data_IF_559217935685
#
_entry.id   IF_559217935685
#
_cell.length_a   1.000
_cell.length_b   1.000
_cell.length_c   1.000
_cell.angle_alpha   90.00
_cell.angle_beta   90.00
_cell.angle_gamma   90.00
#
_symmetry.space_group_name_H-M   'P 1'
#
loop_
_entity.id
_entity.type
_entity.pdbx_description
1 polymer ?
#
# COMPACT_ATOMS: atom_id res chain seq x y z
N UNK A 1 20.51 9.75 4.77
CA UNK A 1 19.42 10.70 4.08
C UNK A 1 20.01 11.13 3.02
N UNK A 2 20.84 12.23 2.12
CA UNK A 2 21.43 12.33 1.34
C UNK A 2 21.41 11.31 0.14
N UNK A 3 21.91 10.25 0.67
CA UNK A 3 22.44 8.85 -0.18
C UNK A 3 21.08 8.12 -0.97
N UNK A 4 19.64 8.05 0.20
CA UNK A 4 18.67 7.30 -0.13
C UNK A 4 17.74 8.65 -1.11
N UNK A 5 17.94 9.52 -0.72
CA UNK A 5 16.93 10.88 -1.53
C UNK A 5 18.01 10.98 -3.29
N UNK A 6 19.59 10.89 -3.06
CA UNK A 6 19.85 10.48 -4.40
C UNK A 6 20.21 9.35 -5.44
N UNK A 7 19.74 8.55 -4.85
CA UNK A 7 19.43 6.92 -5.69
C UNK A 7 18.20 6.93 -5.72
N UNK A 8 17.11 7.48 -4.66
CA UNK A 8 15.84 8.14 -5.33
C UNK A 8 15.64 8.83 -6.47
N UNK A 9 15.94 9.74 -6.78
CA UNK A 9 15.73 10.48 -7.90
C UNK A 9 16.77 10.17 -9.50
N UNK A 10 17.98 9.21 -8.48
CA UNK A 10 18.72 9.53 -9.89
C UNK A 10 18.53 7.80 -10.73
N UNK A 11 17.93 6.85 -9.96
CA UNK A 11 17.42 5.56 -10.28
C UNK A 11 15.81 5.12 -10.75
N UNK A 12 14.94 6.05 -9.44
CA UNK A 12 13.93 5.80 -9.92
C UNK A 12 13.12 6.58 -11.13
N UNK A 13 13.46 8.11 -11.30
CA UNK A 13 12.93 8.71 -12.32
C UNK A 13 13.03 7.75 -13.59
N UNK A 14 14.60 7.38 -13.80
CA UNK A 14 14.65 6.95 -15.15
C UNK A 14 13.92 5.32 -14.97
N UNK A 15 13.37 4.92 -14.31
CA UNK A 15 13.08 3.16 -14.41
C UNK A 15 11.33 3.61 -14.29
N UNK A 16 10.72 3.92 -13.94
CA UNK A 16 9.15 5.16 -14.27
C UNK A 16 9.46 4.47 -15.64
N UNK A 17 10.37 4.86 -16.74
CA UNK A 17 10.07 4.84 -18.21
C UNK A 17 10.67 3.20 -18.53
N UNK A 18 11.00 2.26 -17.63
CA UNK A 18 11.85 1.05 -18.53
C UNK A 18 10.93 -0.26 -17.84
N UNK A 19 10.38 -0.40 -16.69
CA UNK A 19 9.72 -1.41 -15.91
C UNK A 19 8.97 -1.13 -15.44
N UNK A 20 7.89 -2.02 -15.28
CA UNK A 20 6.43 -2.62 -14.82
C UNK A 20 6.69 -2.06 -13.23
N UNK A 21 7.80 -3.10 -12.32
CA UNK A 21 8.50 -3.09 -11.19
C UNK A 21 8.85 -1.86 -10.81
N UNK A 22 8.38 -0.39 -11.42
CA UNK A 22 9.13 1.02 -10.50
C UNK A 22 7.81 1.09 -9.37
N UNK A 23 6.31 0.76 -9.65
CA UNK A 23 5.26 0.69 -8.68
C UNK A 23 6.26 -0.17 -8.13
N UNK A 24 6.65 -0.88 -7.38
CA UNK A 24 7.07 -2.16 -5.94
C UNK A 24 8.50 -0.85 -5.57
N UNK A 25 9.11 -0.81 -6.34
CA UNK A 25 10.57 -0.10 -6.19
C UNK A 25 9.98 1.77 -5.74
N UNK A 26 9.30 2.23 -6.23
CA UNK A 26 8.65 3.31 -5.43
C UNK A 26 7.70 3.36 -3.99
N UNK A 27 7.29 2.10 -3.97
CA UNK A 27 6.72 2.05 -2.31
C UNK A 27 7.58 1.39 -1.42
N UNK A 28 9.05 1.14 -1.37
CA UNK A 28 10.05 1.54 -0.90
C UNK A 28 10.19 2.53 0.22
N UNK A 29 10.48 3.75 -0.87
CA UNK A 29 10.38 5.41 -0.13
C UNK A 29 9.68 5.52 -0.15
N UNK A 30 8.31 5.24 -1.05
CA UNK A 30 7.12 5.65 0.03
C UNK A 30 6.72 5.35 1.29
N UNK A 31 7.44 4.15 1.70
CA UNK A 31 7.16 3.15 3.06
C UNK A 31 8.34 4.17 4.04
N UNK A 32 9.73 4.35 3.80
CA UNK A 32 10.44 5.21 4.50
C UNK A 32 10.16 5.99 5.62
N UNK A 33 9.26 7.00 5.16
CA UNK A 33 8.77 8.34 5.70
C UNK A 33 8.21 7.56 7.26
N UNK A 34 8.32 6.69 7.44
CA UNK A 34 6.98 6.20 8.30
C UNK A 34 9.08 5.59 9.57
N UNK A 35 9.73 4.95 8.89
CA UNK A 35 10.69 4.48 9.91
C UNK A 35 11.23 5.62 9.88
N UNK A 36 11.35 6.69 9.42
CA UNK A 36 12.17 7.95 9.43
C UNK A 36 11.52 8.46 10.58
N UNK A 37 10.26 9.06 10.51
CA UNK A 37 9.33 9.01 11.76
C UNK A 37 9.51 8.57 13.10
N UNK A 38 9.03 7.61 12.94
CA UNK A 38 9.73 6.74 14.45
C UNK A 38 11.26 7.17 14.76
N UNK A 39 12.31 7.29 14.22
CA UNK A 39 13.50 7.50 14.76
C UNK A 39 13.44 8.85 14.72
N UNK A 40 12.67 10.00 14.64
CA UNK A 40 12.96 11.15 14.89
C UNK A 40 12.72 11.36 16.33
N UNK A 41 11.34 10.78 16.92
CA UNK A 41 11.25 10.61 18.21
C UNK A 41 12.33 9.92 18.79
N UNK A 42 13.31 9.48 18.74
CA UNK A 42 14.40 9.39 19.35
C UNK A 42 14.16 7.76 19.79
N UNK A 43 13.70 6.98 18.97
CA UNK A 43 12.88 5.46 19.46
C UNK A 43 14.17 4.52 18.67
N UNK A 44 14.87 3.84 18.89
CA UNK A 44 15.41 2.42 18.18
C UNK A 44 14.20 1.62 16.98
N UNK A 45 14.73 1.47 16.04
CA UNK A 45 13.98 1.06 15.39
C UNK A 45 13.41 -0.98 15.95
N UNK A 46 12.10 -0.38 16.61
CA UNK A 46 11.39 -1.48 16.94
C UNK A 46 10.60 -2.68 15.76
N UNK A 47 10.45 -3.49 16.79
CA UNK A 47 9.50 -4.25 15.77
C UNK A 47 7.92 -3.41 15.55
N UNK A 48 7.21 -2.18 16.47
CA UNK A 48 6.50 -1.80 16.06
C UNK A 48 6.50 -0.95 14.45
N UNK A 49 7.72 -0.09 14.57
CA UNK A 49 8.42 0.77 13.70
C UNK A 49 8.34 -0.14 12.70
N UNK A 50 9.02 -1.45 12.25
CA UNK A 50 9.32 -2.28 11.05
C UNK A 50 7.41 -2.75 10.75
N UNK A 51 6.61 -3.04 11.70
CA UNK A 51 5.42 -3.41 11.46
C UNK A 51 4.50 -2.26 10.49
N UNK A 52 4.36 -0.91 11.19
CA UNK A 52 3.68 -0.05 10.42
C UNK A 52 4.59 0.41 8.97
N UNK A 53 5.37 0.40 9.23
CA UNK A 53 6.18 0.38 7.46
C UNK A 53 6.17 -0.49 6.62
N UNK A 54 5.95 -1.89 7.52
CA UNK A 54 4.99 -3.14 6.27
C UNK A 54 3.66 -2.42 5.74
N UNK A 55 3.14 -2.14 6.80
CA UNK A 55 1.91 -1.99 6.20
C UNK A 55 1.53 -0.59 5.55
N UNK A 56 1.98 -0.17 5.58
CA UNK A 56 2.06 0.78 4.40
C UNK A 56 2.82 0.94 3.21
N UNK A 57 3.78 0.26 3.34
CA UNK A 57 4.26 -0.60 1.87
C UNK A 57 3.35 -1.08 1.46
N UNK A 58 2.93 -2.20 1.94
CA UNK A 58 2.01 -2.85 0.92
C UNK A 58 0.69 -2.30 1.09
N UNK A 59 0.50 -1.41 1.40
CA UNK A 59 -1.19 -0.70 1.83
C UNK A 59 -1.07 0.31 -0.15
N UNK A 60 -0.01 0.48 -0.10
CA UNK A 60 0.19 1.37 -1.33
C UNK A 60 -0.10 0.81 -2.36
N UNK A 61 0.87 -0.41 -2.95
CA UNK A 61 0.19 -1.17 -4.02
C UNK A 61 -1.57 -1.45 -4.42
N UNK A 62 -2.05 -1.97 -3.94
CA UNK A 62 -3.38 -1.74 -4.47
C UNK A 62 -4.25 -0.41 -4.68
N UNK A 63 -3.82 0.37 -3.29
CA UNK A 63 -4.00 2.19 -3.99
C UNK A 63 -3.77 2.15 -5.33
N UNK A 64 -2.50 2.46 -5.39
CA UNK A 64 -1.82 2.80 -7.16
C UNK A 64 -2.24 1.97 -7.67
N UNK A 65 -2.47 0.79 -7.74
CA UNK A 65 -3.03 0.03 -9.05
C UNK A 65 -4.25 0.26 -9.17
N UNK A 66 -5.50 0.43 -8.14
CA UNK A 66 -6.66 1.21 -9.01
C UNK A 66 -6.27 2.73 -9.61
N UNK A 67 -5.60 3.42 -9.00
CA UNK A 67 -5.10 4.90 -9.41
C UNK A 67 -4.49 4.61 -11.10
N UNK A 68 -3.97 3.63 -11.47
CA UNK A 68 -3.52 3.06 -12.08
C UNK A 68 -4.44 2.56 -13.66
N UNK A 69 -5.34 2.24 -13.15
CA UNK A 69 -6.64 1.65 -14.19
C UNK A 69 -6.84 2.52 -14.08
N UNK A 70 -7.82 3.57 -13.53
CA UNK A 70 -8.27 4.78 -13.55
C UNK A 70 -8.10 5.71 -15.01
N UNK A 71 -6.37 5.90 -14.84
CA UNK A 71 -5.82 6.81 -15.38
C UNK A 71 -4.63 6.34 -16.64
N UNK A 72 -5.26 4.94 -16.92
CA UNK A 72 -4.15 4.19 -18.23
C UNK A 72 -4.23 5.24 -19.36
N UNK A 73 -5.20 5.32 -19.52
CA UNK A 73 -4.82 6.16 -21.22
C UNK A 73 -4.14 7.18 -21.00
N UNK A 74 -4.21 8.36 -19.64
CA UNK A 74 -3.05 9.02 -19.32
C UNK A 74 -1.40 8.94 -18.79
N UNK A 75 -1.54 7.65 -18.96
CA UNK A 75 -0.38 6.73 -18.92
C UNK A 75 0.17 6.35 -19.99
N UNK A 76 -0.87 5.96 -21.23
CA UNK A 76 -0.17 5.73 -22.39
C UNK A 76 0.08 6.57 -22.90
N UNK A 77 -0.67 7.67 -22.93
CA UNK A 77 -0.46 9.13 -23.62
C UNK A 77 1.05 9.76 -23.14
N UNK A 78 1.32 9.27 -21.85
CA UNK A 78 2.80 10.28 -21.43
C UNK A 78 3.52 9.33 -21.70
N UNK A 79 3.68 8.25 -22.52
CA UNK A 79 4.45 7.25 -22.78
C UNK A 79 4.96 6.48 -21.13
N UNK A 80 4.15 6.36 -20.13
CA UNK A 80 4.30 5.41 -19.36
C UNK A 80 4.54 3.93 -19.02
N UNK A 81 5.13 3.30 -19.06
CA UNK A 81 5.48 1.87 -19.18
C UNK A 81 4.46 1.39 -17.85
N UNK A 82 3.17 1.69 -17.42
CA UNK A 82 2.43 0.89 -16.33
C UNK A 82 1.97 -0.28 -16.64
N UNK A 83 1.59 -1.37 -15.41
CA UNK A 83 1.10 -2.30 -15.46
C UNK A 83 0.08 -2.28 -16.80
N UNK A 84 -1.05 -1.27 -16.57
CA UNK A 84 -2.21 -0.86 -17.28
C UNK A 84 -1.69 -0.83 -19.28
N UNK A 85 -0.59 -0.50 -18.95
CA UNK A 85 -0.09 -0.13 -20.78
C UNK A 85 0.32 -1.82 -21.24
N UNK A 86 0.78 -2.60 -20.41
CA UNK A 86 1.89 -3.65 -20.88
C UNK A 86 0.38 -4.56 -20.65
N UNK A 87 -0.34 -4.46 -20.16
CA UNK A 87 -1.60 -5.32 -19.71
C UNK A 87 -2.92 -4.41 -19.85
N UNK A 88 -3.46 -4.38 -20.73
CA UNK A 88 -4.74 -3.55 -21.10
C UNK A 88 -5.89 -4.33 -20.84
N UNK A 89 -5.96 -5.43 -20.40
CA UNK A 89 -6.74 -6.09 -19.62
C UNK A 89 -7.22 -6.00 -18.59
N UNK A 90 -5.82 -5.48 -17.79
CA UNK A 90 -5.91 -5.70 -16.63
C UNK A 90 -6.08 -6.68 -15.69
N UNK A 91 -5.86 -8.33 -15.85
CA UNK A 91 -5.97 -9.15 -15.25
C UNK A 91 -5.00 -9.66 -14.24
N UNK A 92 -3.79 -8.92 -14.72
CA UNK A 92 -2.49 -8.92 -13.75
C UNK A 92 -2.52 -7.72 -12.37
N UNK A 93 -3.33 -6.62 -13.23
CA UNK A 93 -2.75 -5.61 -11.85
C UNK A 93 -4.24 -6.09 -11.03
N UNK A 94 -5.41 -6.30 -11.25
CA UNK A 94 -6.18 -6.75 -10.64
C UNK A 94 -5.84 -8.03 -9.96
N UNK A 95 -5.12 -9.43 -10.38
CA UNK A 95 -4.69 -10.24 -9.33
C UNK A 95 -3.75 -9.80 -8.38
N UNK A 96 -2.58 -8.66 -8.59
CA UNK A 96 -1.23 -8.58 -7.92
C UNK A 96 -2.23 -7.21 -6.91
N UNK A 97 -3.37 -6.12 -7.51
CA UNK A 97 -4.11 -5.91 -6.17
C UNK A 97 -4.52 -6.49 -5.32
N UNK A 98 -4.98 -7.79 -5.41
CA UNK A 98 -5.11 -8.59 -4.37
C UNK A 98 -4.79 -9.25 -3.87
N UNK A 99 -3.40 -9.62 -4.12
CA UNK A 99 -2.67 -10.70 -3.62
C UNK A 99 -1.58 -9.56 -2.69
N UNK A 100 -1.34 -8.16 -3.09
CA UNK A 100 -1.05 -7.01 -2.39
C UNK A 100 -1.69 -6.85 -1.02
N UNK A 101 -3.44 -6.77 -1.18
CA UNK A 101 -4.35 -6.47 -0.27
C UNK A 101 -4.28 -7.85 0.66
N UNK A 102 -4.22 -9.22 0.32
CA UNK A 102 -3.95 -10.25 1.15
C UNK A 102 -2.75 -10.25 1.94
N UNK A 103 -1.74 -9.85 1.29
CA UNK A 103 -0.37 -9.64 2.10
C UNK A 103 -1.07 -8.64 3.32
N UNK A 104 -1.23 -7.40 3.16
CA UNK A 104 -1.79 -6.21 3.62
C UNK A 104 -2.24 -6.84 5.07
N UNK A 105 -3.54 -7.29 4.88
CA UNK A 105 -4.36 -8.29 6.06
C UNK A 105 -3.58 -9.16 6.87
N UNK A 106 -2.49 -9.55 6.21
CA UNK A 106 -1.55 -10.61 7.01
C UNK A 106 -0.52 -9.96 7.72
N UNK A 107 0.01 -9.00 7.11
CA UNK A 107 1.14 -8.46 7.71
C UNK A 107 0.26 -7.25 8.50
N UNK A 108 -1.03 -6.52 8.53
CA UNK A 108 -1.95 -6.08 9.73
C UNK A 108 -2.03 -6.64 11.05
N UNK A 109 -1.95 -7.80 10.64
CA UNK A 109 -2.07 -8.55 12.21
C UNK A 109 -1.26 -9.23 12.64
N UNK A 110 0.23 -9.34 12.01
CA UNK A 110 1.33 -9.49 13.14
C UNK A 110 1.70 -8.99 14.41
N UNK A 111 1.38 -7.77 14.57
CA UNK A 111 1.70 -6.96 16.12
C UNK A 111 0.51 -7.53 16.64
N UNK A 112 -0.29 -7.67 16.67
CA UNK A 112 -1.17 -8.45 17.51
C UNK A 112 -1.41 -9.68 17.84
N UNK A 113 -0.84 -10.84 17.34
CA UNK A 113 0.00 -11.81 16.95
C UNK A 113 1.17 -11.78 18.20
N UNK A 114 1.84 -11.03 18.28
CA UNK A 114 3.45 -10.41 18.43
C UNK A 114 2.79 -9.94 20.10
N UNK A 115 1.40 -9.70 20.31
CA UNK A 115 1.45 -9.04 21.93
C UNK A 115 1.55 -7.54 21.84
N UNK A 116 2.37 -6.81 20.77
CA UNK A 116 2.88 -5.91 20.84
C UNK A 116 1.55 -4.52 20.70
N UNK A 117 0.26 -4.81 19.76
CA UNK A 117 -0.67 -4.41 19.83
C UNK A 117 -1.67 -5.03 20.39
N UNK A 118 -3.17 -4.66 20.97
CA UNK A 118 -4.08 -4.59 21.85
C UNK A 118 -5.23 -5.61 20.75
N UNK A 119 -6.33 -5.90 21.27
CA UNK A 119 -7.44 -6.27 20.29
C UNK A 119 -8.43 -5.44 19.67
N UNK A 120 -8.57 -3.67 20.19
CA UNK A 120 -9.24 -2.94 19.51
C UNK A 120 -8.71 -2.90 18.12
N UNK A 121 -7.34 -2.65 18.17
CA UNK A 121 -6.69 -2.92 16.24
C UNK A 121 -7.06 -3.79 15.82
N UNK A 122 -6.58 -4.66 16.43
CA UNK A 122 -6.58 -6.29 15.76
C UNK A 122 -8.13 -6.90 15.06
N UNK A 123 -8.97 -6.20 15.60
CA UNK A 123 -10.82 -6.36 14.92
C UNK A 123 -10.72 -5.29 13.92
N UNK A 124 -9.97 -4.84 14.13
CA UNK A 124 -10.53 -3.02 13.22
C UNK A 124 -9.46 -3.58 11.75
N UNK A 125 -8.08 -4.12 12.42
CA UNK A 125 -7.59 -4.12 11.14
C UNK A 125 -8.10 -5.50 10.44
N UNK A 126 -8.42 -6.82 10.71
CA UNK A 126 -8.65 -7.46 10.24
C UNK A 126 -10.10 -7.27 9.28
N UNK A 127 -11.53 -6.22 9.91
CA UNK A 127 -12.05 -5.60 9.00
C UNK A 127 -11.83 -5.01 7.84
N UNK A 128 -11.36 -4.21 8.08
CA UNK A 128 -10.89 -3.40 7.07
C UNK A 128 -9.59 -3.90 6.28
N UNK A 129 -8.83 -5.03 6.60
CA UNK A 129 -8.13 -5.45 5.24
C UNK A 129 -8.88 -6.70 4.62
N UNK A 130 -10.23 -7.06 5.46
CA UNK A 130 -11.02 -8.08 4.46
C UNK A 130 -11.54 -6.69 3.42
N UNK A 131 -11.76 -5.59 3.87
CA UNK A 131 -12.59 -5.05 2.93
C UNK A 131 -11.81 -4.51 1.69
N UNK A 132 -10.39 -3.89 2.54
CA UNK A 132 -9.84 -4.31 1.08
C UNK A 132 -9.43 -5.40 -0.22
N UNK A 133 -9.23 -6.13 0.62
CA UNK A 133 -9.25 -7.52 0.37
C UNK A 133 -10.33 -8.20 -0.85
N UNK A 134 -11.51 -8.03 -0.15
CA UNK A 134 -12.96 -7.92 -1.16
C UNK A 134 -13.02 -6.52 -2.61
N UNK A 135 -12.57 -5.23 -1.89
CA UNK A 135 -12.42 -4.58 -3.17
C UNK A 135 -11.41 -4.69 -4.12
N UNK A 136 -10.25 -5.51 -3.76
CA UNK A 136 -9.37 -5.71 -4.76
C UNK A 136 -9.68 -7.12 -5.51
N UNK A 137 -10.65 -7.74 -4.44
CA UNK A 137 -11.01 -9.23 -5.77
C UNK A 137 -12.19 -8.72 -6.40
N UNK A 138 -13.24 -7.45 -6.65
CA UNK A 138 -13.93 -7.03 -7.26
C UNK A 138 -13.38 -6.51 -8.48
N UNK A 139 -12.77 -5.59 -8.17
CA UNK A 139 -11.64 -5.14 -9.44
C UNK A 139 -11.14 -5.65 -10.17
N UNK A 140 -10.60 -7.28 -9.57
CA UNK A 140 -9.84 -8.65 -10.29
C UNK A 140 -10.80 -9.18 -10.85
N UNK A 141 -12.40 -9.25 -10.79
CA UNK A 141 -13.05 -9.93 -11.15
C UNK A 141 -13.75 -9.01 -12.60
N UNK A 142 -14.10 -7.82 -12.23
CA UNK A 142 -15.15 -7.01 -12.70
C UNK A 142 -14.49 -6.42 -14.10
N UNK A 143 -13.08 -5.66 -13.53
CA UNK A 143 -12.05 -4.62 -14.35
C UNK A 143 -12.71 -3.45 -14.88
N UNK A 144 -13.33 -2.63 -13.96
CA UNK A 144 -14.07 -1.37 -14.52
C UNK A 144 -13.69 -0.09 -13.75
N UNK A 145 -13.73 0.87 -13.99
CA UNK A 145 -13.54 2.17 -13.59
C UNK A 145 -14.01 1.64 -12.27
N UNK A 146 -15.62 1.67 -12.11
CA UNK A 146 -16.31 1.89 -10.95
C UNK A 146 -15.64 0.83 -9.79
N UNK A 147 -15.12 0.06 -9.89
CA UNK A 147 -14.19 -1.32 -9.02
C UNK A 147 -13.12 0.00 -8.55
N UNK A 148 -12.48 0.17 -9.50
CA UNK A 148 -10.91 0.87 -8.93
C UNK A 148 -11.41 1.88 -8.25
N UNK A 149 -11.96 2.98 -8.61
CA UNK A 149 -12.61 4.02 -7.66
C UNK A 149 -13.17 3.48 -6.49
N UNK A 150 -14.03 2.67 -6.44
CA UNK A 150 -14.29 1.88 -5.19
C UNK A 150 -12.65 1.48 -4.20
N UNK A 151 -12.20 0.67 -4.84
CA UNK A 151 -10.68 0.25 -3.90
C UNK A 151 -9.68 1.24 -3.86
N UNK A 152 -9.69 2.65 -4.51
CA UNK A 152 -9.16 3.84 -4.47
C UNK A 152 -9.84 4.45 -3.17
N UNK A 153 -10.82 4.79 -2.90
CA UNK A 153 -11.51 5.63 -1.82
C UNK A 153 -11.39 4.73 -0.85
N UNK A 154 -11.79 3.38 -0.74
CA UNK A 154 -11.69 2.74 0.13
C UNK A 154 -10.48 2.27 0.95
N UNK A 155 -9.48 2.54 0.18
CA UNK A 155 -7.76 2.65 0.60
C UNK A 155 -7.21 4.28 1.08
N UNK A 156 -7.72 4.75 0.54
CA UNK A 156 -7.87 6.37 1.35
C UNK A 156 -7.97 6.20 2.04
N UNK A 157 -9.62 5.48 3.01
CA UNK A 157 -10.13 5.67 4.05
C UNK A 157 -9.56 4.58 4.94
N UNK A 158 -8.65 2.77 4.59
CA UNK A 158 -7.98 2.17 5.17
C UNK A 158 -6.90 2.91 5.85
N UNK A 159 -6.16 4.37 6.18
CA UNK A 159 -4.87 4.14 6.33
C UNK A 159 -5.30 5.09 7.55
N UNK A 160 -6.32 6.00 7.15
CA UNK A 160 -6.61 7.14 8.55
C UNK A 160 -7.45 6.40 9.41
N UNK A 161 -7.93 5.38 9.47
CA UNK A 161 -8.90 4.39 10.25
C UNK A 161 -8.10 3.68 11.35
N UNK A 162 -7.28 2.83 10.06
CA UNK A 162 -6.61 2.25 11.12
C UNK A 162 -5.59 2.47 12.11
N UNK A 163 -4.95 3.96 11.46
CA UNK A 163 -3.87 4.34 12.96
C UNK A 163 -4.48 5.01 13.78
N UNK A 164 -5.95 5.72 13.35
CA UNK A 164 -6.98 5.74 14.86
C UNK A 164 -6.95 4.70 15.62
N UNK A 165 -7.99 3.46 14.69
CA UNK A 165 -7.77 1.89 15.68
C UNK A 165 -6.36 2.27 16.45
N UNK A 166 -5.16 1.94 16.08
CA UNK A 166 -3.89 1.93 16.84
C UNK A 166 -3.75 2.77 17.78
N UNK A 167 -3.99 3.93 17.62
CA UNK A 167 -4.16 4.76 18.70
C UNK A 167 -5.41 4.76 19.99
N UNK A 168 -6.09 4.34 19.53
CA UNK A 168 -6.97 4.35 20.33
C UNK A 168 -7.25 3.10 21.12
N UNK A 169 -6.37 2.05 20.82
CA UNK A 169 -5.82 0.87 21.32
C UNK A 169 -5.21 0.82 22.26
N UNK A 170 -4.14 1.69 22.29
CA UNK A 170 -2.90 2.55 23.14
C UNK A 170 -3.62 2.97 23.90
N UNK A 171 -4.61 3.69 24.14
CA UNK A 171 -5.49 4.03 25.44
C UNK A 171 -6.16 3.44 26.08
N UNK A 172 -6.90 2.27 25.16
CA UNK A 172 -7.76 1.60 26.16
C UNK A 172 -7.18 0.34 26.48
N UNK A 173 -5.80 -0.36 25.93
CA UNK A 173 -5.52 -1.75 26.61
C UNK A 173 -4.04 -0.93 26.46
#
# INVERSE_FOLDING_TARGET
MATSLLTYILVYTPLKRRTHHATLIGALPGSLPTLAGWTAAAEPVSAAAVAITAVVFFWQMPHFYALAWVYREDYARGGMRMLTVIDPRGARLGRESFVYSLALLAVSLVPVASGLIGWVYGIGAALLGLAMTVLSARLWSVRDDQRAWHLFFGSIAYLPVLLTLMLLDRFLV
#
